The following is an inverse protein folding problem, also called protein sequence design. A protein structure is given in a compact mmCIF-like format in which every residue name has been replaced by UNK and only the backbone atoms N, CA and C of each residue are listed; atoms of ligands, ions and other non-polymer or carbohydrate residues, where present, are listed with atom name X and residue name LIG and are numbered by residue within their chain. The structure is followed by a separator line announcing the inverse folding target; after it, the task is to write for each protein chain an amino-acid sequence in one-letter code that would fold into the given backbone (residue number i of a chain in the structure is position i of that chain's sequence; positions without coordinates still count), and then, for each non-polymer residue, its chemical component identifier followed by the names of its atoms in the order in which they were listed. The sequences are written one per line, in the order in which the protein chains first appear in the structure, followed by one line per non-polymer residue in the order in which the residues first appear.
data_IF_100565962721
#
_entry.id   IF_100565962721
#
_cell.length_a   1.000
_cell.length_b   1.000
_cell.length_c   1.000
_cell.angle_alpha   90.00
_cell.angle_beta   90.00
_cell.angle_gamma   90.00
#
_symmetry.space_group_name_H-M   'P 1'
#
loop_
_entity.id
_entity.type
_entity.pdbx_description
1 polymer ?
#
# COMPACT_ATOMS: atom_id res chain seq x y z
N UNK A 1 -6.11 -6.67 11.81
CA UNK A 1 -6.95 -7.46 11.54
C UNK A 1 -6.57 -8.29 10.87
N UNK A 2 -6.98 -9.80 11.35
CA UNK A 2 -7.12 -11.24 10.44
C UNK A 2 -7.55 -11.74 9.35
N UNK A 3 -7.89 -10.08 8.65
CA UNK A 3 -8.39 -10.10 7.47
C UNK A 3 -7.03 -9.54 6.51
N UNK A 4 -6.10 -9.77 7.12
CA UNK A 4 -4.91 -9.02 6.05
C UNK A 4 -4.16 -10.17 6.36
N UNK A 5 -4.38 -11.28 6.91
CA UNK A 5 -3.10 -12.34 7.06
C UNK A 5 -3.72 -13.26 6.01
N UNK A 6 -2.35 -14.02 5.54
CA UNK A 6 -2.48 -14.80 4.62
C UNK A 6 -2.91 -16.42 5.39
N UNK A 7 -3.69 -17.32 4.66
CA UNK A 7 -3.35 -18.88 5.19
C UNK A 7 -2.34 -18.97 6.29
N UNK A 8 -1.02 -18.68 5.66
CA UNK A 8 0.64 -18.89 5.94
C UNK A 8 0.92 -18.06 7.19
N UNK A 9 0.06 -17.34 7.38
CA UNK A 9 -0.12 -16.16 8.97
C UNK A 9 0.89 -15.44 8.02
N UNK A 10 0.86 -14.71 6.83
CA UNK A 10 1.83 -13.42 5.92
C UNK A 10 0.97 -11.98 6.28
N UNK A 11 1.67 -11.30 5.88
CA UNK A 11 1.21 -10.40 5.66
C UNK A 11 1.63 -9.13 4.57
N UNK A 12 0.72 -8.98 3.30
CA UNK A 12 1.97 -8.15 2.58
C UNK A 12 1.47 -6.49 2.27
N UNK A 13 2.45 -5.72 2.44
CA UNK A 13 2.89 -4.48 2.31
C UNK A 13 3.44 -3.66 1.36
N UNK A 14 2.90 -2.74 0.72
CA UNK A 14 3.49 -1.49 -0.08
C UNK A 14 3.84 -0.56 0.47
N UNK A 15 5.39 -0.42 0.05
CA UNK A 15 6.10 0.76 0.63
C UNK A 15 6.33 1.80 -0.90
N UNK A 16 6.23 3.02 -0.05
CA UNK A 16 6.45 4.20 -1.20
C UNK A 16 5.54 4.77 -2.11
N UNK A 17 3.74 4.27 -1.41
CA UNK A 17 3.07 5.17 -2.30
C UNK A 17 2.83 6.46 -2.32
N UNK A 18 2.84 7.17 -3.33
CA UNK A 18 3.20 8.62 -3.39
C UNK A 18 1.45 9.26 -2.40
N UNK A 19 1.87 10.14 -1.49
CA UNK A 19 0.66 10.59 -0.72
C UNK A 19 0.20 11.54 -1.62
N UNK A 20 -1.03 11.77 -1.96
CA UNK A 20 -2.25 12.77 -2.62
C UNK A 20 -1.98 14.14 -1.57
N UNK A 21 -1.76 13.80 -0.71
CA UNK A 21 -2.46 15.13 0.59
C UNK A 21 -1.72 15.60 1.57
N UNK A 22 -0.09 14.51 1.75
CA UNK A 22 0.79 14.91 2.11
C UNK A 22 2.31 15.41 1.48
N UNK A 23 2.84 16.08 2.51
CA UNK A 23 4.32 16.67 1.89
C UNK A 23 5.61 15.74 1.79
N UNK A 24 5.90 15.07 1.22
CA UNK A 24 7.03 14.14 0.78
C UNK A 24 7.96 14.18 1.57
N UNK A 25 8.77 15.34 1.60
CA UNK A 25 9.21 15.84 2.84
C UNK A 25 9.12 17.67 3.13
N UNK A 26 9.61 17.24 4.27
CA UNK A 26 9.51 18.26 5.39
C UNK A 26 10.74 18.87 6.02
N UNK A 27 11.22 19.84 6.51
CA UNK A 27 12.62 20.03 7.55
C UNK A 27 12.18 20.03 8.93
N UNK A 28 12.65 19.86 9.62
CA UNK A 28 12.68 19.64 10.97
C UNK A 28 14.16 20.61 11.50
N UNK A 29 14.05 20.98 12.95
CA UNK A 29 15.63 21.32 13.61
C UNK A 29 16.29 20.54 13.48
N UNK A 30 16.09 19.12 13.81
CA UNK A 30 17.06 18.21 13.56
C UNK A 30 17.82 17.58 11.81
N UNK A 31 17.03 18.31 10.85
CA UNK A 31 17.26 18.00 10.08
C UNK A 31 16.26 17.26 8.68
N UNK A 32 16.15 16.86 7.67
CA UNK A 32 15.05 16.41 6.54
C UNK A 32 14.48 15.37 7.14
N UNK A 33 13.24 15.40 6.97
CA UNK A 33 12.39 14.27 7.04
C UNK A 33 11.72 13.93 6.18
N UNK A 34 11.64 12.27 5.24
CA UNK A 34 10.66 11.68 4.04
C UNK A 34 9.44 10.81 4.59
N UNK A 35 8.68 11.19 4.35
CA UNK A 35 7.10 10.72 5.03
C UNK A 35 7.35 9.58 3.40
N UNK A 36 7.11 8.38 4.07
CA UNK A 36 7.38 7.00 3.49
C UNK A 36 5.24 6.64 4.14
N UNK A 37 4.87 6.57 2.93
CA UNK A 37 3.08 5.67 2.80
C UNK A 37 3.51 4.21 3.24
N UNK A 38 2.66 3.63 3.83
CA UNK A 38 2.90 1.88 4.10
C UNK A 38 0.90 1.69 3.58
N UNK A 39 0.93 0.96 2.68
CA UNK A 39 -0.64 0.57 2.67
C UNK A 39 -0.67 -0.89 2.77
N UNK A 40 -1.29 -1.71 3.26
CA UNK A 40 -1.45 -2.90 3.67
C UNK A 40 -2.13 -3.66 2.72
N UNK A 41 -1.76 -4.77 2.08
CA UNK A 41 -2.26 -5.53 1.48
C UNK A 41 -3.26 -6.32 1.69
N UNK A 42 -4.28 -6.79 0.90
CA UNK A 42 -5.03 -7.95 1.13
C UNK A 42 -4.57 -9.31 0.34
N UNK A 43 -4.87 -11.15 1.24
CA UNK A 43 -4.11 -11.64 0.78
C UNK A 43 -3.94 -11.73 -0.62
N UNK A 44 -5.23 -11.57 -1.59
CA UNK A 44 -5.65 -11.65 -2.95
C UNK A 44 -4.71 -11.17 -3.64
N UNK A 45 -4.64 -9.39 -3.23
CA UNK A 45 -3.18 -8.34 -4.17
C UNK A 45 -2.28 -8.86 -3.34
N UNK A 46 -1.39 -9.84 -2.63
CA UNK A 46 -0.51 -10.43 -2.33
C UNK A 46 -0.23 -11.09 -3.36
N UNK A 47 -0.80 -12.04 -3.49
CA UNK A 47 -0.92 -13.25 -4.29
C UNK A 47 -0.36 -12.53 -5.93
N UNK A 48 -1.43 -12.29 -6.36
CA UNK A 48 -1.14 -11.02 -7.47
C UNK A 48 0.31 -10.51 -7.69
N UNK A 49 0.95 -9.97 -6.39
CA UNK A 49 2.07 -9.12 -6.66
C UNK A 49 2.93 -10.42 -6.84
N UNK A 50 2.96 -11.07 -5.98
CA UNK A 50 4.20 -12.84 -6.16
C UNK A 50 4.12 -13.24 -7.68
N UNK A 51 2.65 -13.32 -8.20
CA UNK A 51 2.65 -13.78 -9.65
C UNK A 51 3.27 -13.18 -10.29
N UNK A 52 2.79 -11.76 -10.10
CA UNK A 52 3.49 -10.77 -11.68
C UNK A 52 4.28 -9.92 -10.74
N UNK A 53 5.02 -9.84 -9.94
CA UNK A 53 6.47 -9.50 -9.57
C UNK A 53 6.27 -7.77 -9.87
N UNK A 54 7.11 -7.31 -10.36
CA UNK A 54 7.00 -5.17 -10.56
C UNK A 54 6.22 -5.28 -11.60
N UNK A 55 5.53 -5.58 -12.76
CA UNK A 55 4.33 -5.24 -13.36
C UNK A 55 3.35 -5.31 -13.05
N UNK A 56 3.02 -6.64 -11.62
CA UNK A 56 1.13 -6.47 -11.38
C UNK A 56 1.95 -5.95 -9.86
N UNK A 57 3.04 -5.04 -9.30
CA UNK A 57 2.85 -4.40 -8.09
C UNK A 57 2.31 -2.52 -8.91
N UNK A 58 2.92 -2.73 -9.50
CA UNK A 58 2.86 -1.15 -10.31
C UNK A 58 1.46 -0.88 -11.34
N UNK A 59 0.37 -2.44 -11.43
CA UNK A 59 -0.76 -2.31 -11.97
C UNK A 59 -1.76 -2.23 -10.67
N UNK A 60 -1.01 -2.60 -9.46
CA UNK A 60 -1.65 -3.15 -8.22
C UNK A 60 -1.49 -0.95 -7.57
N UNK A 61 -0.59 -0.36 -7.80
CA UNK A 61 -0.69 0.47 -7.97
C UNK A 61 -1.27 1.52 -8.01
N UNK A 62 -1.70 1.43 -9.76
CA UNK A 62 -2.56 2.43 -10.39
C UNK A 62 -3.80 2.24 -9.83
N UNK A 63 -4.42 1.02 -9.66
CA UNK A 63 -5.58 0.06 -8.78
C UNK A 63 -5.72 0.83 -7.52
N UNK A 64 -5.34 0.86 -6.80
CA UNK A 64 -5.15 1.64 -5.10
C UNK A 64 -5.10 2.87 -5.26
N UNK A 65 -4.64 3.51 -6.50
CA UNK A 65 -4.31 5.15 -6.30
C UNK A 65 -6.28 5.50 -7.18
N UNK A 66 -6.31 4.95 -8.13
CA UNK A 66 -8.14 5.10 -8.78
C UNK A 66 -9.18 4.64 -7.70
N UNK A 67 -8.82 3.61 -7.17
CA UNK A 67 -10.18 3.07 -5.73
C UNK A 67 -10.58 4.02 -4.77
N UNK A 68 -10.08 5.19 -4.63
CA UNK A 68 -10.64 6.40 -4.07
C UNK A 68 -10.44 6.03 -2.51
N UNK A 69 -9.05 5.75 -2.09
CA UNK A 69 -8.96 5.35 -0.64
C UNK A 69 -7.77 6.28 -0.17
N UNK A 70 -7.12 7.36 -0.95
CA UNK A 70 -5.98 8.00 -0.50
C UNK A 70 -4.91 7.14 -0.05
N UNK A 71 -3.71 7.53 0.69
CA UNK A 71 -2.84 6.98 1.68
C UNK A 71 -3.42 6.19 3.17
N UNK A 72 -4.48 6.11 3.14
CA UNK A 72 -5.51 5.07 4.15
C UNK A 72 -5.94 3.99 4.30
N UNK A 73 -5.12 3.01 4.58
CA UNK A 73 -5.55 1.93 5.04
C UNK A 73 -6.79 1.40 5.83
N UNK A 74 -8.24 1.09 5.38
CA UNK A 74 -9.31 0.81 5.43
C UNK A 74 -9.52 -0.86 5.81
N UNK A 75 -9.67 -1.27 6.88
CA UNK A 75 -10.50 -2.36 6.89
C UNK A 75 -11.80 -2.54 6.45
N UNK A 76 -11.94 -3.80 5.71
CA UNK A 76 -13.45 -3.75 4.96
C UNK A 76 -13.27 -3.63 3.69
N UNK A 77 -12.85 -3.10 2.82
CA UNK A 77 -12.63 -2.69 1.46
C UNK A 77 -12.94 -3.99 0.46
N UNK A 78 -13.63 -3.86 -0.39
CA UNK A 78 -13.60 -4.44 -1.41
C UNK A 78 -12.49 -4.64 -2.05
N UNK A 79 -11.74 -5.84 -2.96
CA UNK A 79 -10.59 -5.89 -3.40
C UNK A 79 -10.55 -5.57 -4.63
N UNK A 80 -9.47 -4.79 -4.93
CA UNK A 80 -9.27 -4.19 -6.38
C UNK A 80 -8.98 -5.11 -7.17
N UNK A 81 -8.94 -6.55 -6.80
CA UNK A 81 -8.28 -7.19 -7.57
C UNK A 81 -8.85 -8.86 -7.22
#
# INVERSE_FOLDING_TARGET
PESLVTKEGRVGVLLGMEPITLPRNFTMPAGGVRLVTIKALLPTELAYLLEHGKKGRDELLRQLDQADHGHLSRVGRSPVM
#
